data_IF_842809341538
#
_entry.id   IF_842809341538
#
_cell.length_a   1.000
_cell.length_b   1.000
_cell.length_c   1.000
_cell.angle_alpha   90.00
_cell.angle_beta   90.00
_cell.angle_gamma   90.00
#
_symmetry.space_group_name_H-M   'P 1'
#
loop_
_entity.id
_entity.type
_entity.pdbx_description
1 polymer ?
#
# COMPACT_ATOMS: atom_id res chain seq x y z
N UNK A 1 -1.75 23.67 2.55
CA UNK A 1 -2.95 23.50 2.01
C UNK A 1 -3.54 23.01 3.56
N UNK A 2 -4.53 23.97 3.47
CA UNK A 2 -5.19 23.95 5.23
C UNK A 2 -6.71 22.85 4.64
N UNK A 3 -6.61 21.55 5.16
CA UNK A 3 -7.76 20.92 4.92
C UNK A 3 -8.93 21.53 6.10
N UNK A 4 -10.30 21.13 4.93
CA UNK A 4 -11.80 21.33 5.73
C UNK A 4 -11.72 20.17 6.98
N UNK A 5 -12.22 20.69 7.87
CA UNK A 5 -12.41 19.60 9.07
C UNK A 5 -13.76 19.96 9.47
N UNK A 6 -14.41 18.76 9.66
CA UNK A 6 -16.05 18.78 10.06
C UNK A 6 -16.22 17.12 10.48
N UNK A 7 -17.25 16.44 11.03
CA UNK A 7 -17.80 15.77 11.43
C UNK A 7 -17.48 14.24 10.46
N UNK A 8 -17.18 14.71 8.54
CA UNK A 8 -17.30 14.15 7.87
C UNK A 8 -15.62 13.41 7.30
N UNK A 9 -15.21 14.56 7.85
CA UNK A 9 -13.19 13.94 7.45
C UNK A 9 -12.50 15.26 8.69
N UNK A 10 -12.52 14.36 9.56
CA UNK A 10 -11.32 14.40 10.96
C UNK A 10 -10.62 13.87 10.79
N UNK A 11 -9.44 14.09 10.37
CA UNK A 11 -7.95 13.94 10.13
C UNK A 11 -7.03 13.60 11.50
N UNK A 12 -7.29 12.40 12.30
CA UNK A 12 -6.19 12.20 12.80
C UNK A 12 -4.79 11.60 13.05
N UNK A 13 -4.71 11.00 12.29
CA UNK A 13 -3.00 10.19 11.54
C UNK A 13 -2.98 10.41 10.55
N UNK A 14 -1.93 11.10 9.62
CA UNK A 14 -1.54 10.97 8.15
C UNK A 14 -0.83 9.79 7.96
N UNK A 15 -1.44 8.26 8.14
CA UNK A 15 -0.57 7.58 7.10
C UNK A 15 0.15 7.28 5.71
N UNK A 16 -0.66 7.80 4.81
CA UNK A 16 -0.48 8.18 3.79
C UNK A 16 -1.09 9.07 2.20
N UNK A 17 -0.54 9.72 1.51
CA UNK A 17 -1.00 10.59 0.66
C UNK A 17 -0.31 10.79 -0.62
N UNK A 18 -1.58 10.55 -1.47
CA UNK A 18 -1.26 11.11 -2.94
C UNK A 18 -1.97 11.92 -3.77
N UNK A 19 -1.20 12.11 -4.47
CA UNK A 19 -2.10 13.34 -5.57
C UNK A 19 -2.42 12.76 -6.55
N UNK A 20 -3.58 13.05 -7.22
CA UNK A 20 -3.83 12.33 -8.49
C UNK A 20 -5.44 13.28 -9.43
N UNK A 21 -5.30 13.59 -10.11
CA UNK A 21 -5.96 14.63 -10.94
C UNK A 21 -6.51 15.87 -10.48
N UNK A 22 -5.63 16.57 -9.57
CA UNK A 22 -6.39 17.90 -9.24
C UNK A 22 -6.77 17.13 -7.72
N UNK A 23 -6.57 16.09 -7.28
CA UNK A 23 -7.04 15.63 -5.92
C UNK A 23 -6.10 15.00 -4.68
N UNK A 24 -6.03 15.55 -3.78
CA UNK A 24 -5.38 14.86 -2.41
C UNK A 24 -6.41 13.60 -1.82
N UNK A 25 -5.55 12.36 -1.94
CA UNK A 25 -6.46 11.09 -1.53
C UNK A 25 -5.40 11.05 -0.19
N UNK A 26 -5.89 11.17 1.28
CA UNK A 26 -5.50 10.93 2.64
C UNK A 26 -5.54 9.99 3.59
N UNK A 27 -4.99 8.79 3.64
CA UNK A 27 -5.36 6.98 4.66
C UNK A 27 -5.12 8.29 5.51
N UNK A 28 -5.77 8.08 6.91
CA UNK A 28 -6.08 8.13 8.08
C UNK A 28 -6.04 6.78 8.71
N UNK A 29 -5.20 6.45 9.41
CA UNK A 29 -4.98 5.17 9.84
C UNK A 29 -5.82 5.25 11.51
N UNK A 30 -6.05 6.39 12.17
CA UNK A 30 -6.60 6.09 13.73
C UNK A 30 -8.38 5.77 13.08
N UNK A 31 -8.90 6.89 11.74
CA UNK A 31 -10.13 6.29 11.59
C UNK A 31 -9.92 5.53 10.52
N UNK A 32 -9.41 4.61 10.24
CA UNK A 32 -9.12 4.05 8.98
C UNK A 32 -9.90 4.07 7.54
N UNK A 33 -10.08 5.17 7.37
CA UNK A 33 -10.47 6.10 6.30
C UNK A 33 -10.08 6.50 5.24
N UNK A 34 -10.04 6.57 3.75
CA UNK A 34 -9.21 7.11 2.65
C UNK A 34 -10.62 8.54 2.65
N UNK A 35 -9.75 9.92 3.13
CA UNK A 35 -10.66 11.03 2.55
C UNK A 35 -9.83 11.53 1.45
N UNK A 36 -10.84 12.00 0.56
CA UNK A 36 -10.56 13.02 -0.77
C UNK A 36 -10.63 14.50 -0.36
N UNK A 37 -9.83 15.10 -0.73
CA UNK A 37 -10.09 16.50 -1.00
C UNK A 37 -9.62 17.21 -2.34
N UNK A 38 -9.98 18.46 -2.76
CA UNK A 38 -9.57 18.79 -3.82
C UNK A 38 -8.27 19.80 -3.07
N UNK A 39 -7.36 20.52 -4.17
CA UNK A 39 -6.52 21.30 -3.90
C UNK A 39 -6.25 22.63 -3.12
N UNK A 40 -7.64 23.10 -3.12
CA UNK A 40 -7.70 24.04 -1.79
C UNK A 40 -7.91 23.53 -0.34
N UNK A 41 -8.19 21.96 -0.25
CA UNK A 41 -8.01 21.48 1.24
C UNK A 41 -9.46 21.35 1.26
N UNK A 42 -10.21 21.52 0.47
CA UNK A 42 -11.87 21.22 0.56
C UNK A 42 -12.33 19.52 0.24
N UNK A 43 -13.30 19.39 1.41
CA UNK A 43 -13.27 18.03 1.59
C UNK A 43 -14.27 17.27 -0.13
N UNK A 44 -14.31 16.53 -0.58
CA UNK A 44 -15.12 15.45 -1.16
C UNK A 44 -15.76 14.73 -1.09
N UNK A 45 -15.21 13.60 -0.78
CA UNK A 45 -15.45 12.31 -0.15
C UNK A 45 -15.20 11.48 0.73
N UNK A 46 -15.39 10.34 0.71
CA UNK A 46 -14.64 8.99 1.45
C UNK A 46 -14.81 8.14 0.44
N UNK A 47 -13.77 7.04 0.62
CA UNK A 47 -13.90 5.72 -0.31
C UNK A 47 -13.50 4.19 0.34
N UNK A 48 -14.53 3.38 0.41
CA UNK A 48 -14.98 2.36 1.36
C UNK A 48 -15.45 3.20 2.57
N UNK A 49 -16.03 1.98 3.14
CA UNK A 49 -16.37 2.26 4.68
C UNK A 49 -16.27 0.36 5.56
N UNK A 50 -15.98 1.30 6.60
CA UNK A 50 -15.99 0.22 7.61
C UNK A 50 -16.52 -1.21 8.08
N UNK A 51 -15.99 -2.54 7.36
CA UNK A 51 -17.45 -3.43 7.75
C UNK A 51 -17.26 -4.97 6.88
N UNK A 52 -17.80 -5.42 7.22
CA UNK A 52 -17.45 -7.18 6.31
C UNK A 52 -18.20 -7.13 4.93
N UNK A 53 -19.00 -6.37 4.46
CA UNK A 53 -19.49 -6.29 3.37
C UNK A 53 -18.38 -5.97 2.36
N UNK A 54 -19.62 -6.30 0.55
CA UNK A 54 -18.95 -5.76 -0.55
C UNK A 54 -17.81 -4.79 -0.37
N UNK A 55 -16.31 -4.23 -0.68
CA UNK A 55 -15.91 -3.08 -0.38
C UNK A 55 -15.52 -2.30 0.35
N UNK A 56 -16.37 -2.77 1.62
CA UNK A 56 -15.51 -2.71 3.11
C UNK A 56 -14.35 -3.72 3.20
N UNK A 57 -13.76 -2.63 4.28
CA UNK A 57 -12.84 -2.83 5.00
C UNK A 57 -13.16 -2.97 6.46
N UNK A 58 -12.15 -4.01 7.38
CA UNK A 58 -11.71 -4.44 8.79
C UNK A 58 -10.53 -3.12 9.26
N UNK A 59 -9.44 -3.16 8.32
CA UNK A 59 -8.10 -2.59 8.79
C UNK A 59 -8.11 -2.14 7.64
N UNK A 60 -7.90 -1.03 7.24
CA UNK A 60 -7.44 -0.16 6.18
C UNK A 60 -6.20 0.30 6.49
N UNK A 61 -5.12 -0.38 6.07
CA UNK A 61 -3.60 0.27 6.26
C UNK A 61 -2.98 0.79 5.23
N UNK A 62 -3.31 0.29 4.14
CA UNK A 62 -2.77 1.46 2.83
C UNK A 62 -3.80 1.51 1.54
N UNK A 63 -3.28 2.51 0.08
CA UNK A 63 -3.80 2.68 -0.77
C UNK A 63 -2.73 2.61 -1.86
N UNK A 64 -3.51 1.99 -2.90
CA UNK A 64 -2.79 2.41 -4.22
C UNK A 64 -3.48 3.18 -5.16
N UNK A 65 -2.94 3.63 -6.44
CA UNK A 65 -3.58 4.39 -7.36
C UNK A 65 -3.06 3.67 -8.67
N UNK A 66 -3.40 3.08 -9.27
CA UNK A 66 -4.12 2.75 -10.97
C UNK A 66 -4.03 4.02 -11.95
N UNK A 67 -3.41 5.15 -11.90
CA UNK A 67 -3.36 6.34 -12.18
C UNK A 67 -4.10 5.87 -14.02
N UNK A 68 -3.11 4.76 -14.66
CA UNK A 68 -3.56 4.70 -15.95
C UNK A 68 -5.23 4.19 -16.36
N UNK A 69 -5.96 3.26 -15.54
CA UNK A 69 -7.30 2.56 -15.85
C UNK A 69 -8.11 3.52 -14.52
N UNK A 70 -7.52 4.70 -13.70
CA UNK A 70 -8.26 5.33 -12.81
C UNK A 70 -8.89 4.78 -11.97
N UNK A 71 -8.41 3.49 -10.95
CA UNK A 71 -9.00 2.70 -10.37
C UNK A 71 -7.46 3.21 -8.94
N UNK A 72 -8.88 2.78 -7.73
CA UNK A 72 -7.87 2.60 -6.49
C UNK A 72 -8.28 1.50 -5.53
N UNK A 73 -6.95 0.88 -5.17
CA UNK A 73 -7.10 -0.44 -4.28
C UNK A 73 -6.73 0.21 -2.70
N UNK A 74 -7.74 -0.41 -2.11
CA UNK A 74 -7.83 0.13 -0.46
C UNK A 74 -7.20 -1.33 0.29
N UNK A 75 -6.04 -1.65 0.68
CA UNK A 75 -5.76 -2.73 1.45
C UNK A 75 -6.21 -3.00 3.06
N UNK A 76 -7.00 -4.11 3.10
CA UNK A 76 -7.34 -4.44 4.08
C UNK A 76 -6.06 -5.41 5.01
N UNK A 77 -5.50 -5.07 5.80
CA UNK A 77 -4.49 -6.03 6.19
C UNK A 77 -5.18 -7.09 7.30
N UNK A 78 -6.09 -6.94 7.39
CA UNK A 78 -6.51 -7.82 8.49
C UNK A 78 -6.92 -9.13 7.56
N UNK A 79 -7.88 -8.91 6.38
CA UNK A 79 -8.16 -9.72 5.36
C UNK A 79 -7.45 -10.16 4.72
N UNK A 80 -5.98 -9.53 4.07
CA UNK A 80 -5.09 -9.85 3.38
C UNK A 80 -6.15 -9.22 1.85
N UNK A 81 -7.10 -8.53 1.84
CA UNK A 81 -7.44 -7.99 0.64
C UNK A 81 -7.68 -6.92 0.21
N UNK A 82 -6.99 -6.64 -1.20
CA UNK A 82 -7.71 -5.45 -1.57
C UNK A 82 -8.80 -5.10 -2.19
N UNK A 83 -9.61 -4.17 -2.16
CA UNK A 83 -10.90 -3.32 -2.77
C UNK A 83 -10.45 -3.10 -3.78
N UNK A 84 -11.05 -2.76 -4.65
CA UNK A 84 -10.87 -2.09 -6.00
C UNK A 84 -12.40 -1.03 -6.33
N UNK A 85 -12.18 0.36 -6.45
CA UNK A 85 -13.15 0.92 -6.63
C UNK A 85 -12.69 1.83 -7.83
N UNK A 86 -13.55 1.99 -8.38
CA UNK A 86 -13.61 3.44 -9.92
C UNK A 86 -13.55 4.97 -9.35
N UNK A 87 -12.51 5.36 -9.39
CA UNK A 87 -11.98 6.86 -9.18
C UNK A 87 -13.03 7.86 -9.33
N UNK A 88 -13.58 7.58 -10.69
CA UNK A 88 -14.47 8.58 -11.43
C UNK A 88 -15.83 8.60 -10.99
N UNK A 89 -16.21 7.69 -10.55
CA UNK A 89 -17.82 6.54 -10.52
C UNK A 89 -17.77 7.17 -8.41
N UNK A 90 -16.65 6.24 -8.07
CA UNK A 90 -16.81 6.14 -6.66
C UNK A 90 -17.00 4.41 -6.21
N UNK A 91 -17.54 3.68 -7.58
CA UNK A 91 -18.41 2.46 -7.55
C UNK A 91 -17.16 1.65 -6.92
N UNK A 92 -17.57 0.73 -6.11
CA UNK A 92 -16.88 -0.53 -5.69
C UNK A 92 -16.99 -1.70 -7.13
N UNK A 93 -15.59 -2.04 -8.29
CA UNK A 93 -15.72 -2.76 -8.39
C UNK A 93 -15.64 -4.63 -8.46
N UNK A 94 -14.71 -5.12 -7.34
CA UNK A 94 -14.64 -6.28 -6.99
C UNK A 94 -12.99 -6.23 -6.22
N UNK A 95 -12.96 -7.35 -5.24
CA UNK A 95 -11.67 -7.26 -4.48
C UNK A 95 -11.10 -8.30 -5.27
N UNK A 96 -9.61 -8.01 -4.64
CA UNK A 96 -8.70 -9.05 -4.75
C UNK A 96 -8.05 -9.81 -3.46
N UNK A 97 -8.39 -10.90 -3.58
CA UNK A 97 -7.92 -11.76 -2.32
C UNK A 97 -6.66 -12.68 -2.46
N UNK A 98 -5.67 -11.88 -1.73
CA UNK A 98 -4.46 -12.70 -1.47
C UNK A 98 -4.32 -13.58 -0.56
N UNK A 99 -3.78 -14.93 -1.09
CA UNK A 99 -3.33 -16.13 0.37
C UNK A 99 -2.36 -15.60 1.26
N UNK A 100 -2.62 -15.49 2.81
CA UNK A 100 -1.68 -15.66 3.76
C UNK A 100 -0.81 -16.49 3.53
N UNK A 101 0.69 -15.92 3.62
CA UNK A 101 1.18 -17.22 3.32
C UNK A 101 2.67 -16.41 4.96
N UNK A 102 2.53 -16.95 5.93
CA UNK A 102 3.17 -15.81 7.04
C UNK A 102 2.84 -14.50 7.64
N UNK A 103 3.61 -13.94 7.78
CA UNK A 103 3.52 -12.28 7.96
C UNK A 103 2.38 -11.53 7.74
N UNK A 104 2.00 -10.50 8.16
CA UNK A 104 0.76 -9.36 7.33
C UNK A 104 1.80 -8.51 6.19
N UNK A 105 1.05 -8.02 5.81
CA UNK A 105 0.99 -6.97 4.80
C UNK A 105 0.40 -5.53 5.18
N UNK A 106 1.31 -4.39 5.17
CA UNK A 106 0.65 -3.64 6.06
C UNK A 106 0.52 -2.39 4.71
N UNK A 107 1.46 -2.24 3.95
CA UNK A 107 2.08 -1.32 2.66
C UNK A 107 1.54 -2.20 0.78
N UNK A 108 0.99 -1.68 0.14
CA UNK A 108 1.17 -1.91 -0.78
C UNK A 108 1.30 -0.92 -2.42
N UNK A 109 1.72 -1.47 -3.37
CA UNK A 109 1.85 -0.75 -4.38
C UNK A 109 1.52 -1.61 -5.81
N UNK A 110 0.65 -0.40 -6.60
CA UNK A 110 0.20 -1.03 -7.89
C UNK A 110 1.42 -0.94 -8.71
N UNK A 111 1.54 -1.52 -9.28
CA UNK A 111 2.29 -1.45 -10.67
C UNK A 111 1.77 -2.34 -12.06
N UNK A 112 2.08 -1.93 -13.23
CA UNK A 112 1.66 -2.73 -14.38
C UNK A 112 1.06 -4.24 -13.97
N UNK A 113 -0.37 -4.07 -13.87
CA UNK A 113 -1.43 -4.94 -13.27
C UNK A 113 -1.27 -5.95 -12.24
N UNK A 114 -0.05 -5.27 -11.38
CA UNK A 114 0.30 -6.13 -10.27
C UNK A 114 0.38 -5.28 -9.00
N UNK A 115 0.34 -6.16 -7.93
CA UNK A 115 0.40 -5.47 -6.53
C UNK A 115 1.83 -6.03 -5.88
N UNK A 116 2.34 -5.03 -5.36
CA UNK A 116 3.44 -5.52 -4.40
C UNK A 116 3.29 -5.15 -3.18
N UNK A 117 3.35 -6.27 -2.29
CA UNK A 117 2.95 -6.18 -0.95
C UNK A 117 4.08 -6.18 -0.45
N UNK A 118 4.48 -5.45 0.67
CA UNK A 118 5.43 -5.50 2.07
C UNK A 118 5.51 -6.67 2.78
N UNK A 119 6.12 -6.95 3.64
CA UNK A 119 6.43 -7.75 4.59
C UNK A 119 6.65 -7.63 5.85
N UNK A 120 6.59 -7.65 7.13
CA UNK A 120 7.19 -7.75 7.93
C UNK A 120 7.47 -8.82 8.72
N UNK A 121 8.65 -8.92 9.21
CA UNK A 121 9.17 -10.73 10.34
C UNK A 121 8.78 -10.24 11.02
N UNK A 122 7.90 -11.52 11.76
CA UNK A 122 7.66 -11.80 12.88
C UNK A 122 8.00 -13.07 13.56
N UNK A 123 8.72 -13.04 14.69
CA UNK A 123 9.25 -14.55 15.51
C UNK A 123 7.65 -15.43 15.35
N UNK A 124 8.32 -16.69 14.38
CA UNK A 124 7.90 -18.00 14.23
C UNK A 124 6.91 -17.63 12.83
N UNK A 125 7.42 -16.86 12.03
CA UNK A 125 6.61 -16.97 10.55
C UNK A 125 7.55 -17.63 9.56
N UNK A 126 7.10 -18.82 9.31
CA UNK A 126 7.35 -19.34 8.02
C UNK A 126 7.58 -18.39 6.74
N UNK A 127 7.42 -16.80 6.82
CA UNK A 127 7.84 -15.69 6.02
C UNK A 127 9.15 -15.73 5.71
N UNK A 128 9.77 -15.99 4.36
CA UNK A 128 10.83 -16.17 3.79
C UNK A 128 11.62 -14.58 3.27
N UNK A 129 10.59 -13.50 2.80
CA UNK A 129 10.93 -13.18 1.96
C UNK A 129 9.99 -11.56 2.14
N UNK A 130 10.89 -10.41 2.29
CA UNK A 130 10.39 -9.26 2.81
C UNK A 130 9.25 -8.18 1.64
N UNK A 131 9.33 -9.14 0.21
CA UNK A 131 8.25 -8.37 -0.68
C UNK A 131 8.16 -9.36 -1.66
N UNK A 132 6.36 -9.59 -1.68
CA UNK A 132 5.62 -10.31 -2.66
C UNK A 132 5.14 -9.75 -3.83
N UNK A 133 5.28 -9.60 -4.84
CA UNK A 133 4.54 -9.27 -6.43
C UNK A 133 3.54 -10.57 -6.61
N UNK A 134 1.79 -10.29 -6.98
CA UNK A 134 0.75 -10.68 -6.68
C UNK A 134 0.28 -10.21 -8.07
N UNK A 135 -0.14 -11.26 -9.28
CA UNK A 135 -1.46 -10.76 -10.17
C UNK A 135 -2.91 -10.30 -9.75
N UNK A 136 -2.96 -9.11 -10.46
CA UNK A 136 -4.32 -8.07 -10.00
C UNK A 136 -5.14 -8.94 -10.41
N UNK A 137 -5.44 -9.79 -11.12
CA UNK A 137 -6.75 -10.38 -11.70
C UNK A 137 -6.79 -12.12 -10.93
N UNK A 138 -5.83 -12.84 -10.43
CA UNK A 138 -6.22 -14.21 -9.59
C UNK A 138 -5.96 -13.95 -8.21
N UNK A 139 -5.53 -13.10 -7.87
CA UNK A 139 -4.90 -12.82 -6.37
C UNK A 139 -3.42 -13.89 -5.83
N UNK A 140 -3.01 -14.20 -6.79
CA UNK A 140 -1.82 -15.22 -6.49
C UNK A 140 -0.57 -14.47 -6.56
N UNK A 141 0.19 -14.91 -5.53
CA UNK A 141 1.62 -14.70 -5.84
C UNK A 141 2.31 -15.38 -7.01
N UNK A 142 3.07 -14.41 -7.86
CA UNK A 142 3.79 -14.58 -8.71
C UNK A 142 5.08 -14.53 -8.41
N UNK A 143 5.93 -13.90 -7.41
CA UNK A 143 6.99 -14.05 -7.43
C UNK A 143 7.44 -13.34 -5.55
N UNK A 144 8.44 -13.49 -5.43
CA UNK A 144 8.94 -12.81 -3.85
C UNK A 144 10.59 -12.70 -3.92
N UNK A 145 10.53 -11.79 -3.39
CA UNK A 145 11.85 -11.04 -3.42
C UNK A 145 12.51 -10.63 -1.77
N UNK A 146 14.04 -10.33 -1.84
CA UNK A 146 14.65 -9.95 -0.58
C UNK A 146 14.26 -10.70 0.30
N UNK A 147 15.30 -11.98 0.39
CA UNK A 147 15.39 -13.13 1.15
C UNK A 147 15.61 -12.88 2.44
N UNK A 148 15.13 -13.22 3.38
CA UNK A 148 14.89 -12.74 4.72
C UNK A 148 16.25 -12.93 5.50
N UNK A 149 17.02 -14.04 5.66
CA UNK A 149 18.03 -14.13 5.83
C UNK A 149 19.34 -13.53 5.37
N UNK A 150 18.88 -13.08 4.23
CA UNK A 150 20.07 -11.91 3.20
C UNK A 150 20.17 -10.54 4.18
N UNK A 151 18.43 -10.69 4.31
CA UNK A 151 18.32 -8.80 4.74
C UNK A 151 18.33 -8.65 5.73
N UNK A 152 17.91 -9.71 6.64
CA UNK A 152 17.72 -9.37 8.21
C UNK A 152 18.77 -9.49 9.06
N UNK A 153 20.12 -10.12 8.44
CA UNK A 153 21.57 -9.86 9.42
C UNK A 153 21.09 -10.50 10.49
N UNK A 154 20.22 -11.48 11.04
CA UNK A 154 19.74 -11.62 12.59
C UNK A 154 18.94 -10.94 13.29
N UNK A 155 18.55 -9.95 12.78
CA UNK A 155 17.32 -9.24 13.53
C UNK A 155 16.22 -10.25 13.44
N UNK A 156 15.68 -10.62 14.78
CA UNK A 156 14.61 -11.10 15.14
C UNK A 156 12.88 -10.29 15.93
N UNK A 157 12.97 -8.86 15.50
CA UNK A 157 11.52 -8.20 15.96
C UNK A 157 11.29 -8.15 14.89
N UNK A 158 9.72 -7.89 14.92
CA UNK A 158 8.91 -7.79 14.36
C UNK A 158 8.67 -5.79 13.93
N UNK A 159 9.39 -5.61 13.33
CA UNK A 159 9.71 -4.11 13.00
C UNK A 159 8.64 -4.03 11.60
N UNK A 160 7.53 -2.88 12.51
CA UNK A 160 6.50 -2.21 11.27
C UNK A 160 7.70 -1.22 10.91
N UNK A 161 6.96 -0.66 9.92
CA UNK A 161 7.82 0.46 9.18
C UNK A 161 6.64 1.99 9.25
N UNK A 162 7.05 2.86 10.33
CA UNK A 162 5.52 4.29 10.43
C UNK A 162 5.09 4.43 9.05
N UNK A 163 6.05 4.42 7.54
CA UNK A 163 5.58 4.97 6.56
C UNK A 163 5.63 4.14 5.51
N UNK A 164 4.62 4.29 4.76
CA UNK A 164 4.87 3.29 3.00
C UNK A 164 6.50 3.18 3.14
N UNK A 165 6.85 1.98 2.76
CA UNK A 165 8.22 1.56 1.94
C UNK A 165 7.97 1.81 0.23
N UNK A 166 7.15 2.13 -0.49
CA UNK A 166 6.82 2.12 -1.41
C UNK A 166 6.94 4.00 -2.14
N UNK A 167 7.93 3.83 -3.46
CA UNK A 167 7.40 5.22 -3.77
C UNK A 167 7.31 4.93 -5.20
N UNK A 168 6.14 5.81 -5.72
CA UNK A 168 5.85 5.72 -6.97
C UNK A 168 5.94 7.15 -8.16
N UNK A 169 5.47 8.09 -7.30
CA UNK A 169 5.43 9.39 -7.64
C UNK A 169 6.21 9.93 -8.78
N UNK A 170 5.73 10.48 -9.65
CA UNK A 170 6.54 10.76 -11.08
C UNK A 170 7.79 9.94 -11.40
N UNK A 171 7.66 8.68 -11.71
CA UNK A 171 8.58 7.92 -11.90
C UNK A 171 7.97 6.79 -12.73
N UNK A 172 8.59 6.00 -13.48
CA UNK A 172 8.72 5.33 -14.28
C UNK A 172 8.84 3.96 -13.70
N UNK A 173 9.33 3.90 -12.57
CA UNK A 173 9.91 2.51 -12.35
C UNK A 173 9.82 2.88 -10.57
N UNK A 174 8.67 2.46 -10.02
CA UNK A 174 8.36 2.69 -8.85
C UNK A 174 9.94 2.33 -7.61
N UNK A 175 9.89 2.48 -6.65
CA UNK A 175 11.14 2.47 -5.65
C UNK A 175 10.45 1.26 -4.55
N UNK A 176 11.33 0.82 -3.84
CA UNK A 176 11.37 0.23 -2.45
C UNK A 176 12.43 0.52 -1.73
N UNK A 177 11.68 0.55 -0.39
CA UNK A 177 13.25 0.77 0.63
C UNK A 177 12.85 -0.25 1.76
N UNK A 178 13.92 -0.75 2.08
CA UNK A 178 13.76 -1.95 3.30
C UNK A 178 13.84 -1.13 4.66
N UNK A 179 13.91 -0.76 5.65
CA UNK A 179 14.23 -0.68 7.12
C UNK A 179 15.71 -0.94 7.60
N UNK A 180 16.09 -2.01 7.04
CA UNK A 180 17.68 -2.45 6.73
C UNK A 180 18.73 -2.57 5.63
N UNK A 181 18.25 -1.99 4.84
CA UNK A 181 18.63 -1.38 3.38
C UNK A 181 19.41 -0.06 3.09
N UNK A 182 20.78 -0.30 2.81
CA UNK A 182 21.12 0.93 2.76
C UNK A 182 20.87 1.48 1.33
N UNK A 183 20.26 0.28 0.66
CA UNK A 183 19.99 0.74 -1.02
C UNK A 183 18.44 0.99 -1.09
N UNK A 184 18.32 1.90 -1.88
CA UNK A 184 17.21 2.17 -2.58
C UNK A 184 17.01 1.27 -3.88
N UNK A 185 15.63 0.27 -4.00
CA UNK A 185 15.91 -0.73 -5.33
C UNK A 185 14.62 0.15 -6.05
N UNK A 186 14.48 -0.57 -7.23
CA UNK A 186 13.94 -0.17 -8.46
C UNK A 186 13.00 -1.79 -9.03
N UNK A 187 11.81 -0.92 -8.85
CA UNK A 187 10.72 -1.74 -9.36
C UNK A 187 10.80 -2.57 -10.63
N UNK A 188 10.99 -2.86 -11.12
CA UNK A 188 11.22 -3.67 -12.62
C UNK A 188 10.38 -4.32 -13.08
N UNK A 189 10.10 -4.84 -14.63
CA UNK A 189 8.67 -5.85 -14.68
C UNK A 189 9.39 -7.26 -14.25
N UNK A 190 10.22 -7.63 -14.18
CA UNK A 190 10.85 -9.04 -13.28
C UNK A 190 12.43 -8.99 -12.78
N UNK A 191 12.56 -8.16 -11.74
CA UNK A 191 13.42 -7.70 -11.18
C UNK A 191 13.57 -6.44 -10.13
N UNK A 192 14.05 -6.49 -8.95
CA UNK A 192 14.39 -5.55 -8.57
C UNK A 192 15.98 -5.18 -9.08
N UNK A 193 16.26 -3.73 -8.68
CA UNK A 193 17.66 -3.73 -9.55
C UNK A 193 18.05 -1.99 -8.23
N UNK A 194 19.16 -2.44 -7.82
CA UNK A 194 19.25 -0.89 -7.05
C UNK A 194 19.12 0.34 -8.37
N UNK A 195 18.92 1.56 -7.33
CA UNK A 195 18.03 2.91 -7.81
C UNK A 195 19.89 3.59 -7.15
N UNK A 196 19.82 3.54 -5.78
CA UNK A 196 20.85 4.50 -5.05
C UNK A 196 21.21 3.41 -4.12
N UNK A 197 22.38 3.79 -3.59
CA UNK A 197 23.14 3.24 -2.36
C UNK A 197 23.07 4.55 -1.43
N UNK A 198 23.41 4.50 -0.36
CA UNK A 198 23.14 5.26 0.98
C UNK A 198 24.62 4.90 1.33
N UNK A 199 25.55 5.39 1.33
CA UNK A 199 26.96 5.27 2.17
C UNK A 199 27.09 5.65 3.19
N UNK A 200 27.60 5.17 4.38
CA UNK A 200 27.69 5.72 6.12
C UNK A 200 28.85 5.77 6.24
#
# INVERSE_FOLDING_TARGET
IVLETNDKCIIQNIQHVELFEGNIYILDDKSRTLCVFNMNGTFLYRIGDIGNGKGEHIELSDFAIDRKDKKIYLWDEATDKANVFDIDTKDYIYSIKTEREGSRSYYILYHNNKLYTNHTLLNNDDETHLLREIDCETGKQIATYLNCEEYNKGWNFPLRMANSCFYSQNTTSPKYVDIFGDTILSILPDRLIPAYVVES
#
